data_IF_156811362672
#
_entry.id   IF_156811362672
#
_cell.length_a   1.000
_cell.length_b   1.000
_cell.length_c   1.000
_cell.angle_alpha   90.00
_cell.angle_beta   90.00
_cell.angle_gamma   90.00
#
_symmetry.space_group_name_H-M   'P 1'
#
loop_
_entity.id
_entity.type
_entity.pdbx_description
1 polymer ?
#
# COMPACT_ATOMS: atom_id res chain seq x y z
N UNK A 1 9.96 -5.47 -14.45
CA UNK A 1 9.75 -5.74 -12.56
C UNK A 1 8.11 -6.40 -12.70
N UNK A 2 8.41 -7.45 -12.33
CA UNK A 2 7.23 -8.29 -12.23
C UNK A 2 6.77 -8.51 -10.53
N UNK A 3 5.04 -7.67 -10.33
CA UNK A 3 4.64 -7.50 -8.83
C UNK A 3 4.20 -8.54 -8.48
N UNK A 4 4.97 -9.24 -7.55
CA UNK A 4 4.40 -10.51 -6.85
C UNK A 4 2.91 -10.03 -6.39
N UNK A 5 2.92 -11.82 -5.68
CA UNK A 5 1.25 -12.05 -5.50
C UNK A 5 0.96 -11.17 -4.52
N UNK A 6 1.57 -11.35 -3.16
CA UNK A 6 1.67 -10.09 -2.04
C UNK A 6 1.56 -9.00 -2.21
N UNK A 7 2.40 -8.28 -3.54
CA UNK A 7 2.35 -6.76 -3.69
C UNK A 7 0.89 -6.76 -4.37
N UNK A 8 0.00 -7.51 -5.10
CA UNK A 8 -0.72 -7.31 -6.10
C UNK A 8 -2.01 -7.63 -5.09
N UNK A 9 -2.02 -8.63 -4.05
CA UNK A 9 -3.06 -8.39 -2.71
C UNK A 9 -2.92 -6.88 -2.03
N UNK A 10 -1.98 -6.26 -1.83
CA UNK A 10 -1.93 -4.91 -0.89
C UNK A 10 -2.37 -4.48 -1.65
N UNK A 11 -2.29 -3.91 -3.44
CA UNK A 11 -2.71 -3.28 -4.35
C UNK A 11 -4.49 -3.23 -4.20
N UNK A 12 -4.30 -3.95 -4.23
CA UNK A 12 -6.21 -4.44 -4.31
C UNK A 12 -6.66 -3.95 -3.24
N UNK A 13 -6.08 -4.34 -1.89
CA UNK A 13 -6.78 -3.69 -0.60
C UNK A 13 -6.80 -2.61 -0.60
N UNK A 14 -5.64 -1.74 -1.08
CA UNK A 14 -5.72 0.07 -1.46
C UNK A 14 -6.59 0.51 -2.39
N UNK A 15 -7.09 -0.03 -3.18
CA UNK A 15 -7.69 0.20 -3.85
C UNK A 15 -9.38 0.30 -3.50
N UNK A 16 -9.44 -0.22 -2.40
CA UNK A 16 -10.78 -0.50 -1.57
C UNK A 16 -10.92 0.35 -0.49
N UNK A 17 -9.98 0.58 0.12
CA UNK A 17 -9.66 1.82 0.95
C UNK A 17 -7.89 2.12 1.29
N UNK A 18 -7.76 3.10 1.70
CA UNK A 18 -6.47 3.54 2.18
C UNK A 18 -5.58 3.07 3.28
N UNK A 19 -4.51 2.73 3.41
CA UNK A 19 -4.00 1.83 4.48
C UNK A 19 -3.71 3.01 4.96
N UNK A 20 -3.54 2.73 6.59
CA UNK A 20 -2.95 3.72 7.05
C UNK A 20 -1.69 3.53 8.09
N UNK A 21 -0.69 4.64 8.48
CA UNK A 21 -0.07 3.78 9.60
C UNK A 21 -0.05 4.59 10.48
N UNK A 22 0.25 3.29 11.93
CA UNK A 22 0.25 3.09 12.95
C UNK A 22 1.75 3.59 14.02
N UNK A 23 1.94 4.38 14.14
CA UNK A 23 2.95 4.37 15.39
C UNK A 23 3.39 3.60 16.02
N UNK A 24 4.28 2.99 16.71
CA UNK A 24 4.42 2.02 17.80
C UNK A 24 4.71 2.74 18.89
N UNK A 25 5.66 3.68 18.82
CA UNK A 25 5.74 4.81 19.59
C UNK A 25 6.33 5.81 19.65
N UNK A 26 7.22 7.05 20.25
CA UNK A 26 7.32 8.19 19.60
C UNK A 26 8.60 8.00 18.91
N UNK A 27 9.44 6.67 18.53
CA UNK A 27 10.68 6.91 18.11
C UNK A 27 10.17 7.31 16.61
N UNK A 28 11.51 7.97 15.47
CA UNK A 28 11.36 8.02 14.17
C UNK A 28 11.30 6.44 13.77
N UNK A 29 10.78 6.33 12.59
CA UNK A 29 10.57 4.77 11.73
C UNK A 29 9.86 3.77 12.71
N UNK A 30 9.35 3.69 13.65
CA UNK A 30 8.89 2.97 14.41
C UNK A 30 7.18 3.00 14.39
N UNK A 31 7.23 2.88 12.74
CA UNK A 31 5.39 2.40 12.59
C UNK A 31 5.03 0.86 11.99
N UNK A 32 3.72 0.70 11.85
CA UNK A 32 3.22 -0.52 10.77
C UNK A 32 2.51 0.58 9.96
N UNK A 33 2.56 -0.13 8.69
CA UNK A 33 1.24 0.50 7.95
C UNK A 33 0.30 -0.92 8.04
N UNK A 34 -1.23 -0.61 8.48
CA UNK A 34 -2.53 -1.35 8.27
C UNK A 34 -3.27 -1.05 7.54
N UNK A 35 -4.42 -1.70 7.27
CA UNK A 35 -5.31 -1.62 6.22
C UNK A 35 -6.27 -2.47 6.98
N UNK A 36 -7.70 -1.75 7.18
CA UNK A 36 -8.81 -2.27 8.10
C UNK A 36 -9.54 -3.50 7.51
N UNK A 37 -8.90 -3.87 6.06
CA UNK A 37 -9.46 -5.32 5.75
C UNK A 37 -8.52 -6.03 5.75
N UNK A 38 -7.44 -6.19 6.73
CA UNK A 38 -6.17 -6.72 6.73
C UNK A 38 -5.84 -6.72 8.09
N UNK A 39 -5.80 -7.96 8.56
CA UNK A 39 -5.25 -8.22 10.19
C UNK A 39 -3.67 -8.11 9.99
N UNK A 40 -2.65 -8.20 9.07
CA UNK A 40 -1.27 -8.13 8.38
C UNK A 40 -0.98 -7.12 8.65
N UNK A 41 0.35 -6.78 9.04
CA UNK A 41 0.75 -5.34 8.44
C UNK A 41 1.39 -5.75 7.37
N UNK A 42 1.58 -4.36 6.66
CA UNK A 42 1.64 -4.37 4.98
C UNK A 42 3.08 -3.38 4.77
N UNK A 43 3.92 -3.22 6.00
CA UNK A 43 4.58 -2.54 5.90
C UNK A 43 5.60 -2.41 4.79
N UNK A 44 6.61 -3.66 4.88
CA UNK A 44 7.59 -4.39 3.71
C UNK A 44 6.63 -4.17 1.94
N UNK A 45 5.74 -5.02 2.10
CA UNK A 45 4.91 -4.59 1.13
C UNK A 45 4.97 -3.49 0.33
N UNK A 46 4.04 -2.30 1.25
CA UNK A 46 3.95 -1.10 1.16
C UNK A 46 5.37 -0.11 0.85
N UNK A 47 6.22 -0.84 1.34
CA UNK A 47 7.27 0.09 0.94
C UNK A 47 8.11 -0.24 -0.16
N UNK A 48 7.81 -1.12 -1.04
CA UNK A 48 8.05 -1.57 -1.85
C UNK A 48 7.32 -1.16 -2.94
N UNK A 49 6.02 -0.85 -3.05
CA UNK A 49 5.11 -0.24 -3.71
C UNK A 49 5.40 1.13 -3.66
N UNK A 50 5.98 1.81 -2.91
CA UNK A 50 6.23 3.01 -2.95
C UNK A 50 7.21 3.60 -3.85
N UNK A 51 8.57 2.90 -3.63
CA UNK A 51 9.79 2.70 -4.55
C UNK A 51 9.34 2.15 -5.82
N UNK A 52 8.69 1.60 -6.26
CA UNK A 52 8.38 1.32 -7.21
C UNK A 52 7.09 2.41 -8.07
N UNK A 53 6.63 2.60 -7.24
CA UNK A 53 5.40 4.20 -7.93
C UNK A 53 4.06 3.60 -7.89
N UNK A 54 3.66 2.52 -7.45
CA UNK A 54 2.44 1.57 -7.66
C UNK A 54 1.30 2.28 -6.47
N UNK A 55 1.89 2.59 -5.14
CA UNK A 55 0.87 3.45 -4.28
C UNK A 55 2.01 4.32 -3.69
N UNK A 56 1.59 5.52 -3.00
CA UNK A 56 1.97 6.51 -2.89
C UNK A 56 1.46 6.86 -1.41
N UNK A 57 1.85 7.83 -0.23
CA UNK A 57 1.17 8.59 0.81
C UNK A 57 0.42 9.48 -0.31
N UNK A 58 -0.87 10.06 0.70
CA UNK A 58 -1.33 11.34 0.90
C UNK A 58 -0.73 12.16 0.80
N UNK A 59 -0.66 13.51 0.07
CA UNK A 59 -0.28 14.63 0.58
C UNK A 59 -1.02 15.69 1.46
N UNK A 60 -2.06 15.28 1.68
CA UNK A 60 -2.79 16.00 3.30
C UNK A 60 -2.36 15.16 4.01
N UNK A 61 -2.38 13.97 4.27
CA UNK A 61 -1.82 13.22 5.46
C UNK A 61 -1.10 11.94 4.87
N UNK A 62 0.27 12.61 5.23
CA UNK A 62 1.19 11.34 5.30
C UNK A 62 0.88 9.95 5.63
N UNK A 63 0.15 9.70 6.91
CA UNK A 63 -0.19 8.45 7.48
C UNK A 63 -1.23 7.74 6.94
N UNK A 64 -1.71 8.24 5.43
CA UNK A 64 -2.57 7.70 4.54
C UNK A 64 -2.00 6.95 3.42
N UNK A 65 -1.83 5.72 3.15
CA UNK A 65 -1.66 5.57 2.04
C UNK A 65 -2.46 5.01 0.93
N UNK A 66 -2.54 5.34 -0.19
CA UNK A 66 -3.31 5.62 -1.60
C UNK A 66 -3.04 4.76 -2.59
N UNK A 67 -3.72 4.05 -3.27
CA UNK A 67 -3.09 3.38 -4.86
C UNK A 67 -2.47 4.85 -5.81
N UNK A 68 -1.47 4.69 -6.63
CA UNK A 68 -1.48 5.81 -7.85
C UNK A 68 -2.39 5.20 -9.20
N UNK A 69 -2.37 5.56 -10.35
CA UNK A 69 -2.56 5.45 -11.23
C UNK A 69 -2.00 4.37 -12.27
N UNK A 70 -0.75 3.97 -11.67
CA UNK A 70 -0.14 3.04 -11.99
C UNK A 70 -0.17 1.82 -11.23
N UNK A 71 -0.86 1.72 -10.12
CA UNK A 71 -1.15 1.05 -9.41
C UNK A 71 -2.15 0.18 -9.92
N UNK A 72 -3.53 1.25 -10.37
CA UNK A 72 -4.95 0.76 -10.43
C UNK A 72 -4.41 0.38 -12.29
N UNK A 73 -3.85 0.46 -13.22
CA UNK A 73 -3.38 0.18 -13.91
C UNK A 73 -2.78 -1.46 -14.20
N UNK A 74 -2.02 -1.93 -12.88
CA UNK A 74 -1.71 -3.32 -12.93
C UNK A 74 -2.96 -4.17 -12.61
N UNK A 75 -3.71 -3.23 -11.28
CA UNK A 75 -5.00 -3.85 -11.19
C UNK A 75 -5.64 -4.91 -12.54
N UNK A 76 -6.02 -3.49 -13.06
CA UNK A 76 -6.91 -3.57 -14.19
C UNK A 76 -6.35 -4.50 -15.34
N UNK A 77 -5.16 -4.69 -15.48
CA UNK A 77 -4.36 -5.64 -16.41
C UNK A 77 -4.01 -7.34 -15.87
N UNK A 78 -4.61 -7.24 -14.44
CA UNK A 78 -4.38 -8.74 -13.99
C UNK A 78 -5.97 -9.27 -13.39
N UNK A 79 -7.18 -8.27 -13.48
CA UNK A 79 -8.13 -8.47 -13.56
C UNK A 79 -8.95 -9.31 -14.33
N UNK A 80 -8.50 -9.07 -15.92
CA UNK A 80 -9.19 -9.41 -17.08
C UNK A 80 -8.65 -10.59 -17.50
N UNK A 81 -8.37 -11.88 -16.65
CA UNK A 81 -7.75 -13.17 -17.10
C UNK A 81 -9.48 -13.91 -16.53
#
# INVERSE_FOLDING_TARGET
MTISEAQLRTLRLLNKQAAHRVHRSKRAGDYIWTHEGSRIALTQTLHKLFSSGYATVSNDNRDVAVITQKGRAVIAARGSC
#
